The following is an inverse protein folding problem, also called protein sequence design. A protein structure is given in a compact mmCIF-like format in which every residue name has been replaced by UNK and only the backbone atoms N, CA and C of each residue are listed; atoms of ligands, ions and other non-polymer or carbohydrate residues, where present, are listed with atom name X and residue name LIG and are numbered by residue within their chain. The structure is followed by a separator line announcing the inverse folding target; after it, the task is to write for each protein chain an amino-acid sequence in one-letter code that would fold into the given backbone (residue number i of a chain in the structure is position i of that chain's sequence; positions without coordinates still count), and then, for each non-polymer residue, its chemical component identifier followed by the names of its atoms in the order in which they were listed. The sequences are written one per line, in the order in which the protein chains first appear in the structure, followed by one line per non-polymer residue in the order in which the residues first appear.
data_IF_474529052163
#
_entry.id   IF_474529052163
#
_cell.length_a   1.000
_cell.length_b   1.000
_cell.length_c   1.000
_cell.angle_alpha   90.00
_cell.angle_beta   90.00
_cell.angle_gamma   90.00
#
_symmetry.space_group_name_H-M   'P 1'
#
loop_
_entity.id
_entity.type
_entity.pdbx_description
1 polymer ?
#
# COMPACT_ATOMS: atom_id res chain seq x y z
N UNK A 1 -6.38 1.33 6.18
CA UNK A 1 -7.09 0.67 4.53
C UNK A 1 -6.01 -0.69 4.88
N UNK A 2 -6.74 -1.98 4.27
CA UNK A 2 -6.52 -3.23 4.50
C UNK A 2 -5.50 -3.62 3.01
N UNK A 3 -4.40 -3.29 2.93
CA UNK A 3 -3.49 -4.18 1.83
C UNK A 3 -2.76 -5.16 1.58
N UNK A 4 -3.53 -5.95 0.63
CA UNK A 4 -2.62 -7.54 0.20
C UNK A 4 -1.92 -7.56 -0.75
N UNK A 5 -0.40 -7.71 -0.36
CA UNK A 5 0.52 -7.40 -1.29
C UNK A 5 1.14 -9.18 -1.27
N UNK A 6 1.48 -9.78 -2.56
CA UNK A 6 1.27 -11.62 -2.33
C UNK A 6 1.39 -12.35 -0.77
N UNK A 7 0.07 -12.33 -0.84
CA UNK A 7 -0.99 -12.97 0.44
C UNK A 7 -0.30 -12.38 1.39
N UNK A 8 0.23 -11.27 1.69
CA UNK A 8 0.61 -10.43 3.02
C UNK A 8 -0.44 -9.55 3.12
N UNK A 9 -1.13 -9.46 4.03
CA UNK A 9 -2.50 -8.43 4.35
C UNK A 9 -1.51 -7.50 4.89
N UNK A 10 -1.74 -6.39 5.29
CA UNK A 10 -0.78 -5.47 5.90
C UNK A 10 -1.83 -4.13 6.21
N UNK A 11 -2.13 -3.17 7.02
CA UNK A 11 -2.55 -2.10 7.11
C UNK A 11 -1.65 -0.62 7.13
N UNK A 12 -2.02 0.03 6.37
CA UNK A 12 -1.30 1.38 6.06
C UNK A 12 -2.41 2.67 5.85
N UNK A 13 -1.45 3.37 5.18
CA UNK A 13 -2.62 4.88 4.74
C UNK A 13 -1.80 5.09 3.15
N UNK A 14 -2.80 4.69 1.94
CA UNK A 14 -1.85 5.71 1.24
C UNK A 14 -1.43 6.93 0.67
N UNK A 15 -0.27 7.27 0.49
CA UNK A 15 -0.09 8.74 1.06
C UNK A 15 0.06 9.58 -0.21
N UNK A 16 0.19 8.65 -1.70
CA UNK A 16 0.56 9.09 -2.82
C UNK A 16 0.69 8.46 -3.61
N UNK A 17 0.52 8.94 -5.36
CA UNK A 17 0.68 7.39 -6.30
C UNK A 17 1.16 8.55 -7.44
N UNK A 18 2.67 7.40 -6.94
CA UNK A 18 3.39 7.96 -8.03
C UNK A 18 3.78 7.62 -9.77
N UNK A 19 3.92 8.73 -10.49
CA UNK A 19 4.10 8.90 -11.81
C UNK A 19 3.94 7.84 -13.00
N UNK A 20 4.25 6.49 -12.06
CA UNK A 20 4.28 4.93 -12.97
C UNK A 20 3.18 4.39 -12.06
N UNK A 21 2.30 5.19 -11.83
CA UNK A 21 1.16 4.36 -11.28
C UNK A 21 1.56 3.52 -10.27
N UNK A 22 2.18 3.33 -9.70
CA UNK A 22 2.58 2.62 -8.29
C UNK A 22 1.87 3.63 -7.07
N UNK A 23 1.16 2.87 -6.22
CA UNK A 23 0.16 3.47 -5.28
C UNK A 23 1.55 3.30 -4.19
N UNK A 24 1.61 4.58 -3.33
CA UNK A 24 2.62 4.92 -2.10
C UNK A 24 2.01 4.80 -0.87
N UNK A 25 2.33 3.91 0.08
CA UNK A 25 1.81 3.49 1.56
C UNK A 25 2.67 3.45 2.26
N UNK A 26 1.97 3.88 3.47
CA UNK A 26 3.19 4.01 4.41
C UNK A 26 2.29 3.21 5.74
N UNK A 27 3.02 2.28 6.31
CA UNK A 27 2.57 0.99 7.10
C UNK A 27 2.48 1.92 9.03
N UNK A 28 1.89 1.21 9.71
CA UNK A 28 1.84 1.78 11.24
C UNK A 28 3.41 1.89 11.96
N UNK A 29 4.32 0.56 11.43
CA UNK A 29 5.76 1.10 12.22
C UNK A 29 6.56 1.79 10.96
N UNK A 30 6.02 2.69 10.25
CA UNK A 30 6.34 4.04 9.31
C UNK A 30 7.44 3.27 8.28
N UNK A 31 7.04 2.05 7.55
CA UNK A 31 8.02 1.82 6.61
C UNK A 31 6.74 2.20 5.53
N UNK A 32 7.56 2.61 4.40
CA UNK A 32 7.06 3.02 3.37
C UNK A 32 7.08 2.01 2.17
N UNK A 33 5.51 1.05 1.16
CA UNK A 33 5.43 0.28 0.72
C UNK A 33 5.16 1.21 -0.71
N UNK A 34 5.72 0.06 -1.45
CA UNK A 34 5.48 1.05 -3.35
C UNK A 34 4.00 -0.60 -3.75
N UNK A 35 3.51 -0.52 -4.35
CA UNK A 35 1.99 -1.06 -4.55
C UNK A 35 1.58 -0.63 -5.88
N UNK A 36 1.93 -1.43 -7.05
CA UNK A 36 1.32 -0.95 -8.36
C UNK A 36 0.23 -2.27 -8.67
N UNK A 37 -0.07 -2.72 -7.62
CA UNK A 37 -1.38 -3.79 -7.86
C UNK A 37 -1.84 -3.81 -6.35
N UNK A 38 -2.69 -3.64 -5.56
CA UNK A 38 -2.85 -4.38 -4.24
C UNK A 38 -4.44 -4.54 -4.60
N UNK A 39 -5.10 -5.14 -3.72
CA UNK A 39 -6.44 -5.78 -3.44
C UNK A 39 -6.34 -4.95 -2.23
N UNK A 40 -7.33 -3.75 -2.80
CA UNK A 40 -7.58 -2.61 -0.80
C UNK A 40 -9.73 -3.05 -0.50
N UNK A 41 -9.32 -3.39 0.50
CA UNK A 41 -10.48 -3.65 1.12
C UNK A 41 -10.84 -2.89 2.01
N UNK A 42 -11.88 -2.33 2.29
CA UNK A 42 -12.31 -0.68 2.73
C UNK A 42 -13.41 -0.99 4.19
#
# INVERSE_FOLDING_TARGET
MLFTENDKQFKGQAIDLDYDGYLIVRDEAGESHRLISADIDF
#
